data_IF_476717568304
#
_entry.id   IF_476717568304
#
_cell.length_a   1.000
_cell.length_b   1.000
_cell.length_c   1.000
_cell.angle_alpha   90.00
_cell.angle_beta   90.00
_cell.angle_gamma   90.00
#
_symmetry.space_group_name_H-M   'P 1'
#
loop_
_entity.id
_entity.type
_entity.pdbx_description
1 polymer ?
#
# COMPACT_ATOMS: atom_id res chain seq x y z
N UNK A 1 9.19 -5.13 -13.87
CA UNK A 1 8.07 -4.42 -14.37
C UNK A 1 6.97 -3.85 -12.95
N UNK A 2 7.12 -3.14 -12.61
CA UNK A 2 6.11 -2.79 -11.60
C UNK A 2 5.17 -1.56 -12.08
N UNK A 3 3.94 -1.88 -12.19
CA UNK A 3 3.01 -0.90 -12.42
C UNK A 3 2.33 -0.09 -11.34
N UNK A 4 3.13 1.43 -11.02
CA UNK A 4 2.68 2.38 -10.43
C UNK A 4 1.09 2.79 -10.75
N UNK A 5 -0.88 2.81 -10.34
CA UNK A 5 -1.49 2.92 -10.71
C UNK A 5 -1.38 4.42 -10.51
N UNK A 6 -2.02 5.34 -11.32
CA UNK A 6 -1.96 6.76 -11.58
C UNK A 6 -3.52 7.01 -11.73
N UNK A 7 -3.91 6.98 -10.61
CA UNK A 7 -5.54 7.68 -10.61
C UNK A 7 -5.65 9.33 -10.37
N UNK A 8 -4.34 9.76 -10.76
CA UNK A 8 -4.10 11.26 -10.38
C UNK A 8 -3.37 11.54 -8.86
N UNK A 9 -2.47 10.65 -8.83
CA UNK A 9 -2.06 10.90 -7.24
C UNK A 9 -0.52 10.59 -7.47
N UNK A 10 0.10 10.48 -8.36
CA UNK A 10 1.26 10.36 -8.19
C UNK A 10 2.18 11.33 -7.43
N UNK A 11 2.73 11.33 -6.73
CA UNK A 11 3.86 12.47 -6.06
C UNK A 11 4.87 12.79 -6.38
N UNK A 12 5.55 14.05 -6.43
CA UNK A 12 6.92 14.00 -6.51
C UNK A 12 7.65 13.49 -5.51
N UNK A 13 7.82 13.00 -4.11
CA UNK A 13 8.10 12.32 -3.56
C UNK A 13 8.30 10.78 -4.10
N UNK A 14 6.43 10.87 -4.28
CA UNK A 14 6.87 8.69 -4.30
C UNK A 14 7.75 8.52 -5.77
N UNK A 15 7.54 9.31 -7.00
CA UNK A 15 8.75 9.19 -7.71
C UNK A 15 9.97 9.37 -7.42
N UNK A 16 10.46 10.12 -6.38
CA UNK A 16 11.77 10.45 -6.29
C UNK A 16 11.92 8.92 -5.46
N UNK A 17 11.25 8.53 -4.70
CA UNK A 17 11.36 7.07 -3.87
C UNK A 17 11.54 6.47 -4.82
N UNK A 18 10.80 6.08 -5.43
CA UNK A 18 10.96 4.90 -6.32
C UNK A 18 12.21 4.82 -7.34
N UNK A 19 12.79 5.92 -7.96
CA UNK A 19 14.42 5.95 -8.43
C UNK A 19 15.01 5.87 -7.56
N UNK A 20 15.05 6.31 -6.67
CA UNK A 20 16.26 5.72 -5.42
C UNK A 20 15.94 4.44 -4.93
N UNK A 21 14.56 3.85 -4.70
CA UNK A 21 15.13 2.43 -4.36
C UNK A 21 15.05 1.03 -5.80
N UNK A 22 14.42 1.52 -6.94
CA UNK A 22 14.71 1.08 -8.62
C UNK A 22 16.40 0.63 -8.46
N UNK A 23 16.47 -0.81 -8.75
CA UNK A 23 17.04 -1.04 -9.66
C UNK A 23 16.16 -2.00 -10.80
N UNK A 24 15.20 -2.02 -11.14
CA UNK A 24 14.32 -2.62 -11.85
C UNK A 24 13.57 -1.43 -12.23
N UNK A 25 12.74 -1.53 -13.62
CA UNK A 25 11.51 -0.93 -14.23
C UNK A 25 10.69 -0.66 -13.48
N UNK A 26 9.74 0.35 -13.00
CA UNK A 26 8.56 0.66 -12.47
C UNK A 26 8.28 1.78 -14.12
N UNK A 27 6.56 1.63 -13.93
CA UNK A 27 6.12 2.35 -14.58
C UNK A 27 4.60 3.08 -13.96
N UNK A 28 4.85 4.75 -13.72
CA UNK A 28 3.38 5.17 -13.34
C UNK A 28 2.59 5.39 -14.57
N UNK A 29 1.37 4.87 -14.33
CA UNK A 29 0.79 4.48 -15.72
C UNK A 29 -1.06 4.15 -15.70
N UNK A 30 -1.82 4.86 -16.19
CA UNK A 30 -3.10 4.32 -16.45
C UNK A 30 -3.62 3.67 -17.32
N UNK A 31 -2.64 3.32 -18.00
CA UNK A 31 -2.79 2.20 -19.36
C UNK A 31 -2.85 1.02 -19.42
N UNK A 32 -4.08 0.22 -19.54
CA UNK A 32 -4.26 -1.04 -18.92
C UNK A 32 -3.45 -1.87 -19.37
N UNK A 33 -2.66 -2.30 -20.64
CA UNK A 33 -2.08 -2.91 -20.98
C UNK A 33 -0.52 -2.98 -20.21
N UNK A 34 0.07 -1.96 -19.97
CA UNK A 34 0.89 -1.91 -18.79
C UNK A 34 0.87 -2.50 -17.94
N UNK A 35 -0.66 -2.03 -16.98
CA UNK A 35 -0.99 -2.93 -15.79
C UNK A 35 -1.03 -4.23 -15.64
N UNK A 36 -1.65 -4.58 -16.59
CA UNK A 36 -2.13 -6.24 -16.50
C UNK A 36 -0.75 -6.75 -16.98
N UNK A 37 0.25 -6.19 -17.92
CA UNK A 37 1.44 -7.14 -18.13
C UNK A 37 2.69 -6.91 -16.78
N UNK A 38 2.29 -5.63 -16.30
CA UNK A 38 3.23 -5.72 -14.67
C UNK A 38 3.44 -6.63 -13.98
N UNK A 39 4.62 -7.40 -13.36
CA UNK A 39 4.56 -8.42 -13.17
C UNK A 39 4.56 -8.08 -11.09
N UNK A 40 3.75 -6.63 -10.97
CA UNK A 40 3.72 -6.35 -9.15
C UNK A 40 3.24 -4.82 -9.22
N UNK A 41 2.02 -4.64 -8.53
CA UNK A 41 1.44 -3.77 -8.48
C UNK A 41 1.64 -2.53 -7.57
N UNK A 42 1.61 -1.74 -7.27
CA UNK A 42 1.97 -0.18 -6.42
C UNK A 42 0.36 0.64 -6.67
N UNK A 43 -0.41 0.78 -5.34
CA UNK A 43 -1.55 1.25 -5.41
C UNK A 43 -1.60 2.55 -4.20
N UNK A 44 -0.58 3.87 -5.03
CA UNK A 44 -0.32 4.52 -4.26
C UNK A 44 -1.36 6.00 -3.12
N UNK A 45 -0.89 6.68 -2.27
CA UNK A 45 -1.69 6.91 -1.29
C UNK A 45 -2.75 7.87 -2.52
N UNK A 46 -4.06 7.53 -1.79
CA UNK A 46 -5.27 8.73 -2.36
C UNK A 46 -5.54 9.42 -1.30
N UNK A 47 -6.46 10.75 -1.34
CA UNK A 47 -7.08 11.57 -1.21
C UNK A 47 -8.52 11.44 -1.00
N UNK A 48 -9.12 10.75 -2.00
CA UNK A 48 -10.74 10.23 -1.97
C UNK A 48 -10.79 8.66 -2.52
N UNK A 49 -10.67 7.90 -1.90
CA UNK A 49 -10.96 6.33 -2.52
C UNK A 49 -12.72 6.32 -3.43
N UNK A 50 -12.97 7.05 -3.31
CA UNK A 50 -14.73 7.39 -4.20
C UNK A 50 -14.15 7.27 -5.96
N UNK A 51 -13.69 8.40 -5.55
CA UNK A 51 -12.80 8.59 -7.03
C UNK A 51 -12.00 8.13 -7.77
N UNK A 52 -10.87 7.33 -6.59
CA UNK A 52 -9.98 6.50 -7.12
C UNK A 52 -10.92 5.21 -7.70
N UNK A 53 -11.51 4.54 -6.91
CA UNK A 53 -12.28 3.24 -7.23
C UNK A 53 -13.45 3.60 -8.82
N UNK A 54 -14.06 5.10 -9.21
CA UNK A 54 -14.55 5.16 -10.14
C UNK A 54 -13.32 5.63 -11.39
N UNK A 55 -12.33 5.71 -10.96
CA UNK A 55 -11.59 5.99 -12.23
C UNK A 55 -10.60 4.50 -12.44
N UNK A 56 -10.42 3.58 -11.76
CA UNK A 56 -10.20 2.34 -12.02
C UNK A 56 -11.57 1.46 -12.64
N UNK A 57 -12.65 1.77 -12.56
CA UNK A 57 -13.79 1.39 -13.27
C UNK A 57 -14.29 1.93 -14.86
N UNK A 58 -13.19 3.54 -14.73
CA UNK A 58 -13.54 3.91 -16.42
C UNK A 58 -12.54 3.35 -17.08
N UNK A 59 -11.03 3.25 -15.77
CA UNK A 59 -10.14 2.42 -16.84
C UNK A 59 -10.13 1.57 -17.53
N UNK A 60 -11.44 0.30 -17.13
CA UNK A 60 -11.54 -1.02 -16.87
C UNK A 60 -10.38 -1.92 -16.32
N UNK A 61 -10.10 -1.46 -15.59
CA UNK A 61 -9.01 -2.00 -14.54
C UNK A 61 -9.83 -2.66 -13.11
N UNK A 62 -10.64 -2.25 -13.00
CA UNK A 62 -11.68 -2.39 -11.39
C UNK A 62 -11.98 -4.06 -11.66
N UNK A 63 -12.51 -4.37 -12.42
CA UNK A 63 -12.78 -6.04 -12.53
C UNK A 63 -11.32 -6.69 -12.92
N UNK A 64 -10.65 -6.65 -13.54
CA UNK A 64 -9.17 -6.91 -13.85
C UNK A 64 -8.40 -7.02 -12.67
N UNK A 65 -8.01 -6.18 -12.03
CA UNK A 65 -7.37 -6.23 -10.74
C UNK A 65 -8.38 -7.16 -9.54
N UNK A 66 -9.18 -7.09 -9.46
CA UNK A 66 -9.99 -8.25 -8.42
C UNK A 66 -9.81 -9.81 -9.05
N UNK A 67 -9.31 -9.93 -10.09
CA UNK A 67 -8.94 -11.13 -10.65
C UNK A 67 -7.67 -11.99 -10.82
N UNK A 68 -6.73 -10.21 -10.51
CA UNK A 68 -4.89 -10.75 -10.97
C UNK A 68 -4.42 -11.67 -9.35
N UNK A 69 -3.72 -12.34 -9.71
CA UNK A 69 -3.03 -13.20 -8.82
C UNK A 69 -1.75 -12.57 -8.77
N UNK A 70 -1.31 -11.74 -8.75
CA UNK A 70 -0.15 -10.76 -8.16
C UNK A 70 0.23 -9.78 -6.89
N UNK A 71 1.71 -9.65 -6.91
CA UNK A 71 1.83 -8.74 -5.92
C UNK A 71 1.20 -7.01 -5.72
N UNK A 72 0.18 -6.98 -5.19
CA UNK A 72 -0.17 -5.66 -4.89
C UNK A 72 0.15 -5.02 -3.23
N UNK A 73 0.57 -4.10 -3.53
CA UNK A 73 0.65 -3.06 -2.34
C UNK A 73 0.23 -1.86 -2.27
N UNK A 74 -0.67 -1.22 -1.13
CA UNK A 74 -1.69 -0.29 -0.91
C UNK A 74 -0.68 0.40 -0.15
N UNK A 75 -0.53 1.72 -0.20
CA UNK A 75 0.35 2.63 0.56
C UNK A 75 -1.07 4.23 0.88
N UNK A 76 -0.56 4.16 1.86
CA UNK A 76 -1.47 5.34 2.75
C UNK A 76 -3.24 5.14 2.62
N UNK A 77 -3.53 6.05 1.97
CA UNK A 77 -5.35 5.92 2.13
C UNK A 77 -5.32 4.34 0.93
N UNK A 78 -4.24 4.14 0.13
CA UNK A 78 -4.41 3.42 -1.37
C UNK A 78 -4.99 2.03 -0.97
N UNK A 79 -4.68 1.72 0.26
CA UNK A 79 -4.99 0.19 0.83
C UNK A 79 -6.54 0.28 0.95
N UNK A 80 -7.18 1.49 0.90
CA UNK A 80 -8.97 1.06 0.84
C UNK A 80 -9.27 0.72 0.09
N UNK A 81 -8.99 0.87 -1.41
CA UNK A 81 -9.33 0.25 -2.62
C UNK A 81 -9.23 -1.23 -2.40
N UNK A 82 -8.47 -1.78 -1.73
CA UNK A 82 -8.00 -3.44 -1.59
C UNK A 82 -9.31 -3.83 -0.24
N UNK A 83 -9.95 -3.36 -0.01
CA UNK A 83 -11.08 -3.72 0.75
C UNK A 83 -12.41 -4.27 0.04
N UNK A 84 -12.89 -5.35 0.23
CA UNK A 84 -14.09 -5.57 -0.74
C UNK A 84 -15.63 -4.78 -0.98
N UNK A 85 -15.44 -3.94 0.15
CA UNK A 85 -16.41 -2.94 0.24
C UNK A 85 -15.75 -1.65 1.41
N UNK A 86 -16.03 -0.36 0.69
CA UNK A 86 -15.45 0.64 1.77
C UNK A 86 -16.91 1.08 2.22
N UNK A 87 -16.50 2.23 3.04
CA UNK A 87 -17.44 2.43 4.62
C UNK A 87 -18.92 3.52 3.57
N UNK A 88 -18.53 3.84 2.09
CA UNK A 88 -19.28 4.81 1.64
C UNK A 88 -19.87 3.54 0.70
N UNK A 89 -20.24 2.72 0.79
CA UNK A 89 -20.82 1.59 0.02
C UNK A 89 -20.60 1.43 -1.50
N UNK A 90 -18.99 1.47 -1.46
CA UNK A 90 -18.89 1.28 -2.86
C UNK A 90 -17.73 0.13 -2.67
N UNK A 91 -18.03 -0.77 -3.94
CA UNK A 91 -17.46 -1.68 -3.82
C UNK A 91 -15.69 -1.09 -3.92
N UNK A 92 -14.70 -2.37 -3.37
CA UNK A 92 -12.96 -2.20 -3.66
C UNK A 92 -13.23 -3.31 -4.74
N UNK A 93 -11.61 -3.60 -4.22
CA UNK A 93 -10.94 -5.06 -4.96
C UNK A 93 -11.12 -6.02 -4.28
N UNK A 94 -11.73 -6.18 -3.04
CA UNK A 94 -12.14 -7.42 -2.56
C UNK A 94 -10.65 -8.35 -1.95
N UNK A 95 -9.38 -7.68 -1.83
CA UNK A 95 -8.14 -9.08 -1.49
C UNK A 95 -8.11 -8.57 -0.32
N UNK A 96 -9.15 -8.05 1.09
CA UNK A 96 -9.38 -7.91 2.03
C UNK A 96 -11.32 -7.82 2.06
N UNK A 97 -11.95 -9.23 3.02
CA UNK A 97 -12.81 -9.24 2.99
C UNK A 97 -13.66 -8.05 4.25
N UNK A 98 -12.43 -7.30 4.14
CA UNK A 98 -13.02 -5.99 5.62
C UNK A 98 -12.27 -4.74 4.99
N UNK A 99 -13.15 -3.78 5.91
CA UNK A 99 -12.85 -2.32 5.76
C UNK A 99 -12.31 -1.76 6.46
N UNK A 100 -11.21 -0.94 6.53
CA UNK A 100 -10.76 -0.02 7.77
C UNK A 100 -11.95 0.94 7.69
N UNK A 101 -11.63 1.62 8.92
CA UNK A 101 -12.17 3.04 10.08
C UNK A 101 -11.01 3.57 10.12
N UNK A 102 -11.68 4.86 9.91
CA UNK A 102 -10.44 6.25 9.93
C UNK A 102 -10.64 6.15 11.54
N UNK A 103 -9.14 5.93 12.04
CA UNK A 103 -8.81 6.04 13.68
C UNK A 103 -9.65 7.39 13.96
N UNK A 104 -9.48 7.85 15.27
CA UNK A 104 -10.27 9.00 16.09
C UNK A 104 -9.16 10.26 15.66
N UNK A 105 -9.67 11.12 14.85
CA UNK A 105 -8.74 12.48 13.81
C UNK A 105 -8.34 13.45 14.99
N UNK A 106 -8.79 13.40 16.38
CA UNK A 106 -8.23 14.24 17.39
C UNK A 106 -7.44 13.47 18.24
N UNK A 107 -7.09 12.24 18.00
CA UNK A 107 -6.23 11.50 18.67
C UNK A 107 -4.73 11.31 17.69
N UNK A 108 -4.92 11.73 16.18
CA UNK A 108 -3.61 11.30 15.61
C UNK A 108 -3.78 12.37 14.52
N UNK A 109 -2.49 13.40 14.72
CA UNK A 109 -2.05 14.52 13.52
C UNK A 109 -1.28 13.64 12.37
N UNK A 110 -0.81 13.77 11.40
CA UNK A 110 0.21 13.85 10.24
C UNK A 110 1.34 14.13 11.31
N UNK A 111 2.26 12.89 10.74
CA UNK A 111 3.41 12.68 11.14
C UNK A 111 4.12 11.36 11.28
N UNK A 112 5.47 11.51 11.63
CA UNK A 112 6.31 10.41 12.32
C UNK A 112 6.05 9.35 13.47
N UNK A 113 5.69 8.27 13.32
CA UNK A 113 5.68 7.61 14.42
C UNK A 113 6.55 6.40 14.58
N UNK A 114 6.39 6.26 16.56
CA UNK A 114 7.37 4.62 16.02
C UNK A 114 6.79 3.47 15.90
N UNK A 115 6.98 2.68 15.24
CA UNK A 115 6.43 1.28 14.01
C UNK A 115 6.99 0.22 15.30
N UNK A 116 6.47 -1.06 15.55
CA UNK A 116 7.14 -2.43 15.45
C UNK A 116 6.65 -2.47 14.66
N UNK A 117 7.66 -3.83 14.34
CA UNK A 117 7.21 -5.06 13.32
C UNK A 117 6.75 -6.12 14.13
N UNK A 118 5.74 -6.44 14.43
CA UNK A 118 5.13 -7.53 15.48
C UNK A 118 5.01 -8.91 14.35
N UNK A 119 5.29 -9.29 12.70
CA UNK A 119 5.37 -10.11 11.98
C UNK A 119 5.95 -10.02 10.87
N UNK A 120 7.24 -10.87 11.18
CA UNK A 120 8.30 -10.72 9.24
C UNK A 120 7.42 -11.46 8.50
N UNK A 121 7.80 -10.72 7.53
CA UNK A 121 7.14 -11.22 6.04
C UNK A 121 8.78 -10.10 5.10
N UNK A 122 8.66 -11.06 4.24
CA UNK A 122 9.73 -10.90 2.98
C UNK A 122 9.58 -8.95 2.74
N UNK A 123 8.33 -8.38 2.56
CA UNK A 123 8.28 -7.12 2.49
C UNK A 123 9.23 -5.88 3.73
N UNK A 124 9.42 -6.56 4.79
CA UNK A 124 9.81 -6.44 5.97
C UNK A 124 11.39 -6.39 6.26
N UNK A 125 11.94 -7.24 5.86
CA UNK A 125 13.33 -7.95 5.88
C UNK A 125 14.10 -6.66 5.88
N UNK A 126 15.32 -6.12 6.22
CA UNK A 126 16.16 -5.41 6.45
C UNK A 126 15.80 -4.22 7.57
N UNK A 127 14.56 -4.13 7.71
CA UNK A 127 14.09 -2.77 8.47
C UNK A 127 14.65 -3.53 10.10
N UNK A 128 14.63 -2.26 10.70
CA UNK A 128 14.95 -2.56 12.40
C UNK A 128 13.53 -3.27 13.11
N UNK A 129 13.34 -4.00 13.78
CA UNK A 129 12.40 -4.14 14.84
C UNK A 129 11.46 -3.10 15.08
N UNK A 130 12.28 -1.89 15.44
CA UNK A 130 11.36 -0.62 15.29
C UNK A 130 12.01 0.22 14.36
N UNK A 131 10.91 1.09 13.77
CA UNK A 131 11.26 2.06 12.66
C UNK A 131 10.08 3.66 12.89
N UNK A 132 11.05 4.93 12.50
CA UNK A 132 9.93 5.55 12.71
C UNK A 132 9.39 5.91 11.50
N UNK A 133 8.08 5.93 11.26
CA UNK A 133 7.29 6.04 9.97
C UNK A 133 6.54 7.20 10.22
N UNK A 134 5.86 7.47 8.36
CA UNK A 134 5.16 8.65 8.36
C UNK A 134 4.14 8.15 8.13
N UNK A 135 3.23 9.08 8.82
CA UNK A 135 1.67 8.81 8.80
C UNK A 135 0.91 10.23 8.45
N UNK A 136 0.51 9.91 6.88
CA UNK A 136 -0.68 11.37 6.74
C UNK A 136 -2.04 10.74 7.62
N UNK A 137 -2.47 9.51 7.73
CA UNK A 137 -3.71 9.41 8.17
C UNK A 137 -3.47 7.61 9.36
N UNK A 138 -4.33 7.53 9.68
CA UNK A 138 -4.33 6.26 10.34
C UNK A 138 -6.00 5.54 10.54
N UNK A 139 -6.19 4.10 10.40
CA UNK A 139 -7.06 3.61 10.28
C UNK A 139 -7.35 2.40 11.27
N UNK A 140 -8.10 2.11 11.69
CA UNK A 140 -8.28 0.90 12.91
C UNK A 140 -8.66 -0.43 11.75
N UNK A 141 -7.70 -1.04 11.60
CA UNK A 141 -7.62 -2.38 10.98
C UNK A 141 -8.66 -3.51 11.82
N UNK A 142 -9.58 -4.21 11.40
CA UNK A 142 -10.12 -5.20 12.31
C UNK A 142 -9.36 -6.18 13.30
N UNK A 143 -10.02 -6.89 13.94
CA UNK A 143 -9.20 -7.87 14.89
C UNK A 143 -9.19 -9.16 13.80
N UNK A 144 -8.17 -9.97 14.14
CA UNK A 144 -8.28 -11.23 13.64
C UNK A 144 -7.62 -11.39 11.90
N UNK A 145 -6.76 -10.49 11.87
CA UNK A 145 -6.25 -10.36 10.87
C UNK A 145 -4.80 -10.75 10.95
N UNK A 146 -3.72 -10.64 9.77
CA UNK A 146 -2.62 -10.99 10.11
C UNK A 146 -1.64 -9.99 10.18
N UNK A 147 -1.67 -9.08 11.22
CA UNK A 147 -0.85 -8.14 11.10
C UNK A 147 0.45 -8.13 10.92
N UNK A 148 1.34 -7.50 10.25
CA UNK A 148 2.75 -7.31 10.29
C UNK A 148 3.58 -6.17 10.86
N UNK A 149 2.55 -4.70 11.55
CA UNK A 149 3.42 -3.74 11.76
C UNK A 149 2.28 -3.27 12.55
N UNK A 150 2.89 -2.35 14.10
CA UNK A 150 1.97 -1.54 14.93
C UNK A 150 2.26 -0.36 15.39
N UNK A 151 1.93 0.33 15.54
CA UNK A 151 2.18 1.63 16.34
C UNK A 151 2.69 1.29 17.93
N UNK A 152 3.51 1.67 18.35
CA UNK A 152 4.30 1.22 19.42
C UNK A 152 3.80 1.62 21.00
N UNK A 153 3.03 2.46 20.72
CA UNK A 153 2.27 3.15 21.95
C UNK A 153 0.92 3.35 21.66
N UNK A 154 0.37 2.54 20.89
CA UNK A 154 -1.44 2.64 20.69
C UNK A 154 -1.64 0.99 20.44
N UNK A 155 -0.85 0.27 20.41
CA UNK A 155 -1.38 -1.02 19.83
C UNK A 155 -2.25 -1.02 18.83
N UNK A 156 -1.54 -0.18 17.78
CA UNK A 156 -2.57 -0.36 16.33
C UNK A 156 -1.91 -1.15 15.30
N UNK A 157 -2.43 -1.76 14.59
CA UNK A 157 -1.80 -1.96 13.74
C UNK A 157 -2.03 -1.16 12.13
N UNK A 158 -0.75 -1.25 11.62
CA UNK A 158 -0.43 -0.13 10.50
C UNK A 158 -0.13 -1.31 9.51
N UNK A 159 0.46 -2.60 9.42
CA UNK A 159 0.61 -3.14 8.25
C UNK A 159 -0.40 -4.71 7.98
N UNK A 160 -0.96 -4.86 7.26
CA UNK A 160 -1.12 -6.02 6.59
C UNK A 160 -1.47 -6.75 5.51
N UNK A 161 -1.03 -8.20 5.49
CA UNK A 161 -0.50 -8.86 4.50
C UNK A 161 -1.53 -9.93 4.78
N UNK A 162 -1.87 -10.36 3.05
CA UNK A 162 -2.70 -11.82 3.22
C UNK A 162 -2.08 -12.18 1.71
N UNK A 163 -1.47 -13.28 1.33
CA UNK A 163 -1.24 -14.14 0.25
C UNK A 163 0.01 -13.30 0.02
N UNK A 164 -0.27 -12.58 -1.52
CA UNK A 164 0.43 -11.56 -1.96
C UNK A 164 -0.39 -10.16 -2.03
N UNK A 165 -1.02 -9.75 -1.00
CA UNK A 165 -1.66 -8.69 -1.11
C UNK A 165 -1.29 -7.99 0.18
N UNK A 166 -0.53 -6.45 0.25
CA UNK A 166 0.16 -5.93 1.03
C UNK A 166 -0.60 -4.86 1.28
N UNK A 167 -0.90 -4.03 2.59
CA UNK A 167 -1.85 -2.86 2.46
C UNK A 167 -0.95 -2.54 3.79
N UNK A 168 -0.16 -1.26 3.89
CA UNK A 168 0.61 -0.52 5.05
C UNK A 168 -0.20 0.90 4.71
N UNK A 169 -0.26 1.47 5.81
CA UNK A 169 -0.61 2.92 6.20
C UNK A 169 0.36 4.12 6.05
N UNK A 170 0.98 3.73 6.63
CA UNK A 170 1.86 4.93 6.08
C UNK A 170 2.63 5.29 4.29
N UNK A 171 3.26 6.15 4.59
CA UNK A 171 4.04 6.62 3.04
C UNK A 171 5.45 6.54 3.37
N UNK A 172 5.84 5.76 2.15
CA UNK A 172 7.37 5.44 2.27
C UNK A 172 8.21 6.77 1.42
N UNK A 173 7.41 7.27 0.72
CA UNK A 173 7.91 8.63 0.30
C UNK A 173 8.25 9.57 1.41
N UNK A 174 7.43 9.46 2.46
CA UNK A 174 8.25 10.69 4.26
C UNK A 174 8.41 9.98 5.09
N UNK A 175 9.42 8.67 5.09
CA UNK A 175 9.63 7.45 6.00
C UNK A 175 11.57 7.70 5.60
N UNK A 176 12.06 8.46 4.61
CA UNK A 176 13.27 8.16 5.20
C UNK A 176 14.07 7.06 4.40
N UNK A 177 15.26 6.56 5.11
CA UNK A 177 15.72 5.05 4.75
C UNK A 177 15.06 4.24 4.77
N UNK A 178 13.88 4.25 5.64
CA UNK A 178 12.94 2.98 6.49
C UNK A 178 12.06 2.81 4.99
N UNK A 179 11.63 4.44 4.45
CA UNK A 179 10.93 3.96 3.05
C UNK A 179 11.54 3.22 2.33
N UNK A 180 12.70 3.84 1.98
CA UNK A 180 13.44 3.25 0.56
C UNK A 180 14.15 2.02 0.70
N UNK A 181 14.43 1.46 1.63
CA UNK A 181 14.73 0.31 2.41
C UNK A 181 12.99 -0.96 2.07
N UNK A 182 12.05 -0.77 3.19
CA UNK A 182 10.70 -1.17 2.51
C UNK A 182 10.22 -0.89 0.90
N UNK A 183 10.84 -0.04 -0.08
CA UNK A 183 10.59 -0.17 -1.19
C UNK A 183 10.98 -1.19 -1.88
N UNK A 184 12.86 -1.24 -2.10
CA UNK A 184 13.50 -2.03 -2.08
C UNK A 184 12.88 -3.34 -2.39
N UNK A 185 12.80 -3.95 -0.78
CA UNK A 185 12.23 -5.21 -0.23
C UNK A 185 10.75 -5.41 -1.15
N UNK A 186 9.85 -4.53 -1.90
CA UNK A 186 8.81 -4.58 -2.42
C UNK A 186 9.41 -4.84 -3.68
N UNK A 187 9.97 -4.58 -4.37
CA UNK A 187 10.65 -4.40 -5.74
C UNK A 187 11.64 -6.14 -5.83
N UNK A 188 12.36 -6.45 -4.95
CA UNK A 188 13.13 -7.88 -4.98
C UNK A 188 11.87 -8.68 -4.86
N UNK A 189 10.89 -8.90 -3.71
CA UNK A 189 9.59 -9.61 -3.90
C UNK A 189 8.99 -9.81 -5.34
N UNK A 190 8.69 -8.79 -6.22
CA UNK A 190 7.93 -8.85 -7.47
C UNK A 190 9.05 -9.41 -7.75
N UNK A 191 10.90 -9.63 -8.04
CA UNK A 191 11.58 -9.78 -8.81
C UNK A 191 11.81 -11.57 -8.51
N UNK A 192 11.73 -11.75 -7.24
CA UNK A 192 11.89 -13.31 -7.31
C UNK A 192 10.85 -14.37 -7.39
N UNK A 193 9.41 -13.74 -7.37
CA UNK A 193 8.32 -14.54 -8.04
C UNK A 193 8.43 -14.76 -9.65
N UNK A 194 9.70 -14.41 -10.54
CA UNK A 194 9.95 -15.39 -11.61
C UNK A 194 10.69 -16.05 -11.55
N UNK A 195 11.08 -17.04 -10.66
CA UNK A 195 11.72 -17.79 -10.20
C UNK A 195 10.92 -19.36 -10.21
#
# INVERSE_FOLDING_TARGET
MIAVIDYGTASPELISLLRTAAGTDYKITINEYDILKADGIILPNISDPISAAKRLKIMNLFSQLRLMNKPVLGLGSGFLLMCEYMRTNTDGLGYFPYCFTEADPVKMKPGSYRTVITNRISLLENLPEECSLYYDRIYKVPNDVLECMELKEKGHSTGVACDNHYAFQFLPELSGEHGVTFMKNFISLVGNNQS
#
